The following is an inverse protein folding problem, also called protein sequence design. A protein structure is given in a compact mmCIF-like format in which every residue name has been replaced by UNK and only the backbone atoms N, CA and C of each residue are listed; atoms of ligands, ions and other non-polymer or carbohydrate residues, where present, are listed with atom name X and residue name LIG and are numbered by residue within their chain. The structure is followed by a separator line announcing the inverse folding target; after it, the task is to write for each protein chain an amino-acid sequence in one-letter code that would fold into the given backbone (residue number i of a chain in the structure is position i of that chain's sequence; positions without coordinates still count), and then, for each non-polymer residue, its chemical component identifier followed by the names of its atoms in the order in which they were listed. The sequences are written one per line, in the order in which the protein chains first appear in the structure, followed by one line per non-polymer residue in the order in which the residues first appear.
data_IF_835767470953
#
_entry.id   IF_835767470953
#
_cell.length_a   1.000
_cell.length_b   1.000
_cell.length_c   1.000
_cell.angle_alpha   90.00
_cell.angle_beta   90.00
_cell.angle_gamma   90.00
#
_symmetry.space_group_name_H-M   'P 1'
#
loop_
_entity.id
_entity.type
_entity.pdbx_description
1 polymer ?
#
# COMPACT_ATOMS: atom_id res chain seq x y z
N UNK A 1 -9.41 -15.48 19.04
CA UNK A 1 -8.92 -15.76 17.65
C UNK A 1 -8.74 -14.09 17.10
N UNK A 2 -7.23 -13.88 16.77
CA UNK A 2 -7.65 -12.39 16.15
C UNK A 2 -8.02 -12.16 14.66
N UNK A 3 -9.31 -11.33 14.52
CA UNK A 3 -10.03 -11.04 13.29
C UNK A 3 -9.25 -10.10 12.38
N UNK A 4 -7.99 -11.08 11.59
CA UNK A 4 -7.71 -10.12 10.86
C UNK A 4 -7.58 -9.83 9.49
N UNK A 5 -9.60 -9.77 9.24
CA UNK A 5 -10.05 -9.51 8.47
C UNK A 5 -10.54 -8.43 8.84
N UNK A 6 -11.25 -7.97 9.82
CA UNK A 6 -11.31 -6.23 10.66
C UNK A 6 -10.29 -5.73 10.83
N UNK A 7 -8.83 -5.65 10.99
CA UNK A 7 -8.18 -5.31 10.83
C UNK A 7 -7.74 -4.00 9.39
N UNK A 8 -7.75 -5.43 8.64
CA UNK A 8 -7.78 -4.92 7.16
C UNK A 8 -9.00 -3.59 6.72
N UNK A 9 -10.12 -4.80 7.33
CA UNK A 9 -11.10 -3.26 7.39
C UNK A 9 -10.98 -2.03 7.68
N UNK A 10 -10.51 -1.95 9.07
CA UNK A 10 -10.46 -0.89 9.90
C UNK A 10 -9.61 -0.16 9.25
N UNK A 11 -8.43 -0.37 8.51
CA UNK A 11 -7.00 0.21 7.86
C UNK A 11 -7.88 0.78 6.62
N UNK A 12 -8.93 0.21 5.97
CA UNK A 12 -9.59 0.60 4.65
C UNK A 12 -10.38 2.19 5.06
N UNK A 13 -11.14 1.54 6.03
CA UNK A 13 -12.60 2.50 6.50
C UNK A 13 -11.80 4.14 6.78
N UNK A 14 -10.30 4.01 6.78
CA UNK A 14 -9.80 5.49 7.12
C UNK A 14 -9.36 6.09 5.71
N UNK A 15 -9.12 5.79 4.65
CA UNK A 15 -8.91 5.99 3.30
C UNK A 15 -9.56 7.47 3.33
N UNK A 16 -8.72 8.42 3.42
CA UNK A 16 -8.95 10.01 2.76
C UNK A 16 -8.70 10.10 1.05
N UNK A 17 -9.33 10.98 0.63
CA UNK A 17 -9.20 11.59 -0.82
C UNK A 17 -8.21 12.55 -0.97
N UNK A 18 -6.98 12.43 -1.68
CA UNK A 18 -5.50 13.62 -1.18
C UNK A 18 -6.67 14.66 -2.45
N UNK A 19 -6.76 16.10 -1.71
CA UNK A 19 -7.12 17.29 -2.13
C UNK A 19 -6.20 17.67 -3.40
N UNK A 20 -6.77 18.28 -4.22
CA UNK A 20 -6.37 18.26 -5.73
C UNK A 20 -5.21 19.51 -5.64
N UNK A 21 -4.97 20.26 -4.62
CA UNK A 21 -3.46 20.77 -4.35
C UNK A 21 -2.52 20.38 -3.45
N UNK A 22 -2.55 18.74 -2.89
CA UNK A 22 -1.87 18.45 -2.27
C UNK A 22 -0.04 18.12 -2.68
N UNK A 23 0.48 18.40 -4.28
CA UNK A 23 1.46 18.59 -4.41
C UNK A 23 1.68 20.48 -5.08
N UNK A 24 0.38 21.07 -4.94
CA UNK A 24 0.55 22.62 -4.70
C UNK A 24 2.42 23.31 -4.31
N UNK A 25 2.97 24.07 -5.03
CA UNK A 25 4.25 25.01 -4.77
C UNK A 25 5.45 23.71 -4.97
N UNK A 26 5.55 22.41 -5.17
CA UNK A 26 6.33 21.62 -5.61
C UNK A 26 6.77 21.13 -7.24
N UNK A 27 7.76 21.73 -7.64
CA UNK A 27 8.19 21.32 -8.77
C UNK A 27 8.45 19.80 -9.12
N UNK A 28 6.89 19.12 -9.62
CA UNK A 28 7.43 17.77 -9.43
C UNK A 28 6.59 17.38 -11.53
N UNK A 29 7.43 16.74 -12.09
CA UNK A 29 6.58 15.93 -13.50
C UNK A 29 5.58 15.13 -12.70
N UNK A 30 5.14 14.41 -13.63
CA UNK A 30 3.52 13.80 -13.61
C UNK A 30 4.28 12.16 -13.17
N UNK A 31 5.06 11.81 -13.79
CA UNK A 31 5.87 10.48 -13.34
C UNK A 31 6.08 10.64 -11.93
N UNK A 32 6.82 11.73 -11.36
CA UNK A 32 7.26 12.14 -9.88
C UNK A 32 5.89 11.85 -8.66
N UNK A 33 4.96 12.36 -9.19
CA UNK A 33 3.65 12.47 -8.54
C UNK A 33 3.14 11.32 -8.33
N UNK A 34 2.92 10.16 -9.98
CA UNK A 34 2.91 9.05 -9.68
C UNK A 34 3.94 8.52 -8.81
N UNK A 35 4.90 8.51 -8.53
CA UNK A 35 5.83 7.51 -8.14
C UNK A 35 5.96 7.76 -6.84
N UNK A 36 5.53 9.05 -5.86
CA UNK A 36 5.44 9.79 -4.82
C UNK A 36 4.16 9.05 -4.39
N UNK A 37 2.66 8.93 -5.51
CA UNK A 37 1.87 8.33 -4.70
C UNK A 37 1.60 7.03 -4.58
N UNK A 38 2.31 6.37 -5.15
CA UNK A 38 2.48 4.52 -5.23
C UNK A 38 3.30 4.69 -3.90
N UNK A 39 4.56 4.85 -4.02
CA UNK A 39 4.96 5.00 -2.65
C UNK A 39 4.52 5.17 -0.99
N UNK A 40 4.02 6.62 -1.02
CA UNK A 40 3.03 6.85 0.40
C UNK A 40 2.16 5.78 0.86
N UNK A 41 1.29 5.52 -0.33
CA UNK A 41 0.24 4.45 -0.25
C UNK A 41 0.93 3.46 0.06
N UNK A 42 1.35 2.78 -0.55
CA UNK A 42 1.84 1.35 0.07
C UNK A 42 3.25 1.72 1.54
N UNK A 43 3.87 2.34 1.48
CA UNK A 43 3.86 2.71 2.82
C UNK A 43 3.18 2.82 3.90
N UNK A 44 2.05 3.57 3.75
CA UNK A 44 0.97 3.85 5.00
C UNK A 44 0.10 2.33 4.71
N UNK A 45 -0.20 1.68 3.68
CA UNK A 45 -0.97 0.19 3.91
C UNK A 45 0.21 -0.67 4.61
N UNK A 46 1.92 -0.96 4.64
CA UNK A 46 2.70 -1.57 5.48
C UNK A 46 2.24 -1.09 6.84
N UNK A 47 2.31 0.23 6.81
CA UNK A 47 2.61 1.14 8.55
C UNK A 47 1.01 -0.16 9.30
N UNK A 48 -0.16 0.41 8.54
CA UNK A 48 -1.14 -0.32 9.18
C UNK A 48 -1.38 -1.60 9.08
N UNK A 49 -1.02 -2.14 8.14
CA UNK A 49 -1.06 -3.77 8.05
C UNK A 49 0.24 -4.87 8.27
N UNK A 50 1.41 -4.17 8.57
CA UNK A 50 2.34 -5.22 8.28
C UNK A 50 2.69 -6.24 9.55
N UNK A 51 2.32 -5.32 10.77
CA UNK A 51 2.27 -6.38 11.67
C UNK A 51 1.30 -7.61 11.43
N UNK A 52 0.15 -7.84 11.31
CA UNK A 52 -0.93 -8.17 11.23
C UNK A 52 -0.57 -9.26 10.37
N UNK A 53 -0.29 -8.63 9.29
CA UNK A 53 0.58 -9.56 8.27
C UNK A 53 1.52 -10.39 8.43
N UNK A 54 2.78 -9.78 9.44
CA UNK A 54 3.44 -10.57 9.89
C UNK A 54 3.19 -11.87 10.93
N UNK A 55 2.17 -11.31 11.95
CA UNK A 55 1.66 -12.33 12.49
C UNK A 55 1.05 -13.45 11.95
N UNK A 56 0.18 -12.89 11.08
CA UNK A 56 -0.63 -14.27 10.15
C UNK A 56 0.21 -15.14 9.35
N UNK A 57 1.39 -14.79 9.13
CA UNK A 57 2.60 -15.35 8.10
C UNK A 57 3.18 -16.46 9.20
N UNK A 58 3.93 -16.13 10.19
CA UNK A 58 4.39 -16.37 11.05
C UNK A 58 3.40 -17.69 11.87
N UNK A 59 2.33 -17.46 12.12
CA UNK A 59 1.39 -18.34 12.58
C UNK A 59 1.15 -19.57 11.68
N UNK A 60 0.84 -19.26 10.39
CA UNK A 60 0.17 -20.14 9.64
C UNK A 60 1.78 -21.28 9.16
N UNK A 61 3.02 -20.27 9.39
CA UNK A 61 4.27 -21.69 9.09
C UNK A 61 4.47 -22.21 10.20
N UNK A 62 4.14 -22.06 11.78
CA UNK A 62 3.87 -22.67 12.64
C UNK A 62 2.66 -23.57 12.71
N UNK A 63 1.79 -23.66 12.11
CA UNK A 63 1.02 -24.37 11.75
C UNK A 63 1.13 -25.31 10.70
N UNK A 64 1.84 -25.00 10.21
CA UNK A 64 2.49 -26.08 9.06
C UNK A 64 3.49 -26.72 9.30
N UNK A 65 4.69 -26.36 10.25
CA UNK A 65 5.89 -27.39 10.93
C UNK A 65 4.91 -28.57 11.89
N UNK A 66 3.59 -27.94 12.75
CA UNK A 66 3.19 -28.67 13.83
C UNK A 66 2.16 -29.60 13.15
N UNK A 67 2.10 -29.55 11.78
CA UNK A 67 1.32 -30.38 10.60
C UNK A 67 -0.30 -30.35 10.97
N UNK A 68 -0.58 -29.62 11.14
CA UNK A 68 -2.06 -29.53 11.51
C UNK A 68 -3.48 -29.63 10.47
N UNK A 69 -4.01 -30.39 10.25
CA UNK A 69 -5.39 -30.77 9.53
C UNK A 69 -5.65 -29.53 8.03
N UNK A 70 -5.58 -28.48 8.98
CA UNK A 70 -6.30 -27.59 8.09
C UNK A 70 -5.18 -26.54 7.68
N UNK A 71 -3.70 -26.98 7.57
CA UNK A 71 -2.43 -26.24 6.78
C UNK A 71 -1.79 -26.93 6.00
N UNK A 72 -2.25 -28.72 5.59
CA UNK A 72 -1.58 -28.92 4.79
C UNK A 72 -1.06 -28.29 3.68
N UNK A 73 0.38 -28.64 2.85
CA UNK A 73 0.09 -27.97 1.53
C UNK A 73 -0.39 -28.23 0.39
N UNK A 74 -1.46 -28.80 1.00
CA UNK A 74 -2.16 -29.60 -0.55
C UNK A 74 -3.84 -28.81 0.08
N UNK A 75 -4.28 -28.67 0.80
CA UNK A 75 -5.29 -28.48 1.46
C UNK A 75 -5.28 -26.96 2.48
N UNK A 76 -4.45 -26.10 1.82
CA UNK A 76 -3.82 -24.43 2.66
C UNK A 76 -4.41 -23.35 1.64
N UNK A 77 -5.83 -22.86 2.01
CA UNK A 77 -6.33 -21.78 1.61
C UNK A 77 -5.75 -20.84 1.53
N UNK A 78 -4.60 -20.50 2.88
CA UNK A 78 -4.24 -19.26 3.54
C UNK A 78 -2.87 -19.06 2.86
N UNK A 79 -2.26 -20.47 1.82
CA UNK A 79 -1.39 -20.07 0.71
C UNK A 79 -1.60 -18.92 -0.02
N UNK A 80 -2.63 -18.47 -0.76
CA UNK A 80 -2.95 -17.46 -1.31
C UNK A 80 -3.26 -16.02 -0.46
N UNK A 81 -3.33 -15.98 0.59
CA UNK A 81 -3.73 -15.23 1.83
C UNK A 81 -2.07 -14.93 2.15
N UNK A 82 -0.96 -15.93 2.26
CA UNK A 82 0.63 -15.66 2.24
C UNK A 82 1.04 -14.96 1.53
N UNK A 83 0.71 -15.12 0.32
CA UNK A 83 1.02 -14.78 -0.99
C UNK A 83 0.71 -12.80 -1.01
N UNK A 84 -0.90 -12.99 -0.86
CA UNK A 84 -1.00 -11.55 -0.73
C UNK A 84 -0.22 -10.24 0.60
N UNK A 85 -0.32 -11.01 1.61
CA UNK A 85 0.68 -10.43 2.63
C UNK A 85 1.68 -10.05 2.42
N UNK A 86 2.85 -10.96 1.38
CA UNK A 86 4.10 -11.05 0.49
C UNK A 86 3.72 -9.93 -0.49
N UNK A 87 2.49 -9.61 -0.73
CA UNK A 87 2.23 -8.54 -2.18
C UNK A 87 2.58 -7.28 -1.82
N UNK A 88 1.90 -7.16 -0.04
CA UNK A 88 2.13 -5.47 -0.06
C UNK A 88 3.51 -5.24 0.39
N UNK A 89 4.27 -6.13 0.69
CA UNK A 89 5.88 -6.10 0.82
C UNK A 89 6.95 -5.86 -0.35
N UNK A 90 6.13 -6.68 -1.25
CA UNK A 90 7.01 -6.57 -2.72
C UNK A 90 6.49 -5.24 -3.55
N UNK A 91 5.38 -4.94 -3.47
CA UNK A 91 4.86 -3.66 -3.88
C UNK A 91 5.04 -2.57 -3.23
N UNK A 92 5.77 -2.40 -1.90
CA UNK A 92 6.18 -1.65 -1.29
C UNK A 92 7.87 -1.42 -1.62
N UNK A 93 8.89 -2.45 -2.14
CA UNK A 93 9.88 -2.22 -2.08
C UNK A 93 9.78 -1.84 -3.67
N UNK A 94 9.07 -2.30 -4.47
CA UNK A 94 8.59 -2.26 -6.04
C UNK A 94 9.00 -0.95 -6.47
N UNK A 95 8.07 0.25 -5.66
CA UNK A 95 7.68 1.37 -5.39
C UNK A 95 8.25 2.47 -4.81
N UNK A 96 9.40 2.16 -4.02
CA UNK A 96 10.12 2.92 -2.85
C UNK A 96 11.20 2.98 -4.10
N UNK A 97 11.89 1.63 -4.95
CA UNK A 97 12.93 2.47 -6.19
C UNK A 97 12.55 3.40 -7.09
N UNK A 98 11.66 3.58 -7.95
CA UNK A 98 11.16 4.91 -8.68
C UNK A 98 11.24 6.04 -7.58
N UNK A 99 10.08 6.03 -6.25
CA UNK A 99 10.72 7.35 -5.22
C UNK A 99 12.18 7.23 -4.69
N UNK A 100 13.16 6.37 -4.67
CA UNK A 100 14.14 6.85 -4.18
C UNK A 100 15.00 7.56 -5.60
N UNK A 101 14.39 7.89 -6.40
CA UNK A 101 15.27 8.16 -7.47
C UNK A 101 14.64 9.61 -7.89
N UNK A 102 13.69 10.45 -6.95
CA UNK A 102 13.49 11.64 -6.76
C UNK A 102 14.65 12.32 -5.91
N UNK A 103 14.85 13.62 -6.41
CA UNK A 103 16.24 14.54 -5.62
C UNK A 103 15.63 14.60 -4.14
N UNK A 104 17.13 14.38 -3.09
CA UNK A 104 16.87 14.71 -1.84
C UNK A 104 15.81 15.57 -1.04
N UNK A 105 15.94 16.49 -1.84
CA UNK A 105 15.20 17.43 -1.23
C UNK A 105 13.74 17.41 -1.59
N UNK A 106 13.01 17.24 -2.42
CA UNK A 106 12.23 17.21 -2.66
C UNK A 106 11.08 16.05 -2.04
N UNK A 107 12.15 14.87 -1.59
CA UNK A 107 11.64 13.66 -0.87
C UNK A 107 11.57 14.50 0.46
N UNK A 108 12.29 14.71 0.85
CA UNK A 108 11.89 15.70 2.04
C UNK A 108 10.97 16.56 2.35
N UNK A 109 10.48 17.43 1.34
CA UNK A 109 9.54 17.76 0.97
C UNK A 109 8.14 17.41 1.42
N UNK A 110 7.88 16.24 0.52
CA UNK A 110 7.14 15.34 0.41
C UNK A 110 6.50 14.60 1.86
N UNK A 111 7.53 14.15 2.23
CA UNK A 111 7.53 13.38 3.85
C UNK A 111 7.17 14.22 5.10
N UNK A 112 7.08 15.95 4.75
CA UNK A 112 6.72 16.71 5.43
C UNK A 112 5.22 17.07 5.13
N UNK A 113 4.57 16.53 4.37
CA UNK A 113 3.20 16.86 3.95
C UNK A 113 2.52 15.67 4.85
N UNK A 114 1.53 16.09 5.90
CA UNK A 114 0.49 15.14 6.72
C UNK A 114 -0.14 14.65 5.70
N UNK A 115 -0.79 15.00 4.61
CA UNK A 115 -1.83 14.11 4.08
C UNK A 115 -1.40 13.17 3.46
N UNK A 116 0.36 13.14 3.21
CA UNK A 116 0.37 12.15 2.48
C UNK A 116 1.11 10.52 3.59
N UNK A 117 0.93 11.00 4.64
CA UNK A 117 1.37 10.35 6.06
C UNK A 117 0.20 9.33 6.05
N UNK A 118 -1.12 9.71 5.68
CA UNK A 118 -2.52 8.72 5.90
C UNK A 118 -2.42 7.64 4.58
N UNK A 119 -3.43 6.98 5.02
CA UNK A 119 -4.08 5.90 4.03
C UNK A 119 -5.07 6.57 3.39
N UNK A 120 -4.81 6.34 1.71
CA UNK A 120 -6.00 7.48 1.26
C UNK A 120 -6.52 6.50 -0.30
N UNK A 121 -7.23 6.65 -0.51
CA UNK A 121 -8.25 6.15 -1.86
C UNK A 121 -6.80 6.51 -2.76
N UNK A 122 -6.88 5.36 -3.66
CA UNK A 122 -4.97 5.95 -5.04
C UNK A 122 -6.15 5.89 -6.41
N UNK A 123 -7.41 5.57 -6.41
CA UNK A 123 -8.09 5.71 -7.71
C UNK A 123 -8.44 6.95 -7.52
N UNK A 124 -9.32 7.77 -6.55
CA UNK A 124 -10.18 8.93 -6.56
C UNK A 124 -8.98 10.06 -6.20
N UNK A 125 -8.03 9.40 -5.52
CA UNK A 125 -6.82 10.63 -5.67
C UNK A 125 -6.14 10.82 -6.75
N UNK A 126 -5.85 10.22 -7.50
CA UNK A 126 -5.00 9.93 -9.14
C UNK A 126 -6.56 11.27 -9.89
N UNK A 127 -7.76 11.10 -9.45
CA UNK A 127 -8.89 11.78 -10.39
C UNK A 127 -8.84 12.97 -9.68
N UNK A 128 -9.32 13.10 -8.23
CA UNK A 128 -8.62 14.29 -7.69
C UNK A 128 -7.10 15.79 -8.38
N UNK A 129 -6.22 14.71 -8.32
CA UNK A 129 -5.11 15.37 -9.01
C UNK A 129 -4.82 15.28 -10.12
N UNK A 130 -5.78 15.49 -11.21
CA UNK A 130 -5.57 15.53 -12.48
C UNK A 130 -4.37 14.25 -12.89
N UNK A 131 -4.07 13.21 -12.31
CA UNK A 131 -3.49 12.20 -12.93
C UNK A 131 -4.19 10.86 -13.52
N UNK A 132 -5.49 10.96 -13.85
CA UNK A 132 -5.91 10.15 -14.52
C UNK A 132 -5.54 10.25 -16.37
N UNK A 133 -4.98 9.11 -16.90
CA UNK A 133 -5.53 9.33 -18.28
C UNK A 133 -6.88 9.83 -18.76
N UNK A 134 -6.59 10.61 -19.30
CA UNK A 134 -7.77 11.25 -20.17
C UNK A 134 -8.21 10.37 -21.44
N UNK A 135 -7.17 9.44 -21.37
CA UNK A 135 -7.73 8.70 -22.96
C UNK A 135 -7.84 7.36 -22.88
N UNK A 136 -8.35 7.10 -21.12
CA UNK A 136 -8.94 5.24 -21.40
C UNK A 136 -10.30 5.31 -20.34
N UNK A 137 -11.14 6.38 -20.83
CA UNK A 137 -12.69 6.38 -20.39
C UNK A 137 -13.98 6.67 -21.87
N UNK A 138 -13.13 6.42 -22.95
CA UNK A 138 -14.37 6.23 -24.19
C UNK A 138 -13.90 4.76 -24.73
N UNK A 139 -14.36 3.39 -24.24
CA UNK A 139 -14.67 2.40 -25.00
C UNK A 139 -15.45 1.47 -24.47
#
# INVERSE_FOLDING_TARGET
MIDYSAQIQYCRQQEIVLPPDTFAGLEMSRDEQIAALAYFRNKNDRTCLGQVEEEFLQATLLAREAKLPAYSAKDDPGAEQILTALLSRTLALKRERPYLRLAPALRRQLEALPVLQHNFDPFQSIRSLGLSNADIDDD
#
